data_IF_199526188604
#
_entry.id   IF_199526188604
#
_cell.length_a   1.000
_cell.length_b   1.000
_cell.length_c   1.000
_cell.angle_alpha   90.00
_cell.angle_beta   90.00
_cell.angle_gamma   90.00
#
_symmetry.space_group_name_H-M   'P 1'
#
loop_
_entity.id
_entity.type
_entity.pdbx_description
1 polymer ?
#
# COMPACT_ATOMS: atom_id res chain seq x y z
N UNK A 1 -37.85 -49.57 71.29
CA UNK A 1 -37.23 -50.95 70.63
C UNK A 1 -37.32 -49.68 69.69
N UNK A 2 -35.48 -50.17 68.73
CA UNK A 2 -34.87 -50.25 67.47
C UNK A 2 -34.06 -49.34 67.44
N UNK A 3 -32.95 -49.69 67.16
CA UNK A 3 -31.94 -49.28 67.28
C UNK A 3 -31.18 -48.36 65.79
N UNK A 4 -30.46 -47.46 66.34
CA UNK A 4 -29.35 -47.06 65.83
C UNK A 4 -28.59 -48.01 64.83
N UNK A 5 -28.26 -47.52 63.92
CA UNK A 5 -27.36 -48.15 63.06
C UNK A 5 -26.33 -46.99 62.33
N UNK A 6 -25.39 -46.46 63.24
CA UNK A 6 -24.36 -45.76 62.52
C UNK A 6 -23.78 -45.99 61.05
N UNK A 7 -23.65 -45.56 60.34
CA UNK A 7 -22.67 -46.15 59.27
C UNK A 7 -22.19 -44.42 58.51
N UNK A 8 -20.80 -44.84 59.54
CA UNK A 8 -19.44 -44.01 59.29
C UNK A 8 -19.43 -44.20 57.80
N UNK A 9 -19.39 -43.73 56.60
CA UNK A 9 -18.70 -42.89 55.31
C UNK A 9 -17.31 -42.22 55.41
N UNK A 10 -16.13 -43.21 55.07
CA UNK A 10 -15.14 -42.30 54.63
C UNK A 10 -14.96 -41.30 53.71
N UNK A 11 -14.95 -40.13 54.17
CA UNK A 11 -14.25 -39.10 53.03
C UNK A 11 -13.14 -38.84 52.23
N UNK A 12 -13.25 -39.81 51.09
CA UNK A 12 -12.61 -40.03 49.96
C UNK A 12 -12.16 -38.45 49.90
N UNK A 13 -10.98 -37.63 50.33
CA UNK A 13 -10.35 -36.60 49.31
C UNK A 13 -9.88 -36.95 48.29
N UNK A 14 -10.16 -36.78 47.14
CA UNK A 14 -9.50 -36.74 46.13
C UNK A 14 -8.51 -35.50 45.68
N UNK A 15 -7.30 -35.75 46.36
CA UNK A 15 -6.17 -34.54 45.81
C UNK A 15 -6.12 -35.22 44.00
N UNK A 16 -6.37 -33.95 43.22
CA UNK A 16 -6.44 -33.68 42.01
C UNK A 16 -5.59 -32.73 42.32
N UNK A 17 -4.66 -33.39 41.76
CA UNK A 17 -2.78 -33.07 41.51
C UNK A 17 -3.10 -32.55 39.92
N UNK A 18 -3.24 -31.01 39.94
CA UNK A 18 -3.20 -29.83 38.99
C UNK A 18 -1.88 -30.36 37.88
N UNK A 19 -1.92 -31.79 37.76
CA UNK A 19 -0.29 -31.74 36.20
C UNK A 19 -0.20 -30.36 35.43
N UNK A 20 0.61 -29.11 35.61
CA UNK A 20 1.06 -28.10 34.92
C UNK A 20 1.50 -28.59 33.73
N UNK A 21 0.93 -28.34 32.77
CA UNK A 21 1.45 -28.91 31.46
C UNK A 21 3.01 -28.38 31.00
N UNK A 22 3.99 -28.62 30.68
CA UNK A 22 5.46 -28.39 30.48
C UNK A 22 5.39 -27.28 30.07
N UNK A 23 5.89 -26.14 30.11
CA UNK A 23 5.86 -25.19 29.53
C UNK A 23 7.27 -25.68 28.50
N UNK A 24 6.59 -25.85 27.46
CA UNK A 24 7.37 -25.62 26.57
C UNK A 24 8.40 -24.39 26.49
N UNK A 25 9.96 -24.59 26.39
CA UNK A 25 10.62 -23.27 26.18
C UNK A 25 10.66 -22.33 25.12
N UNK A 26 10.41 -21.15 25.26
CA UNK A 26 10.13 -20.47 23.72
C UNK A 26 10.84 -20.97 22.92
N UNK A 27 10.67 -21.32 22.03
CA UNK A 27 10.97 -21.36 20.23
C UNK A 27 11.90 -19.81 20.41
N UNK A 28 13.35 -19.78 19.53
CA UNK A 28 13.90 -18.93 19.42
C UNK A 28 13.33 -18.55 18.15
N UNK A 29 12.68 -17.00 18.18
CA UNK A 29 11.73 -16.47 17.40
C UNK A 29 12.74 -15.87 16.22
N UNK A 30 12.27 -16.24 15.19
CA UNK A 30 13.55 -16.00 13.92
C UNK A 30 13.30 -14.87 13.78
N UNK A 31 14.53 -13.74 13.68
CA UNK A 31 14.42 -12.08 14.02
C UNK A 31 13.63 -11.95 12.82
N UNK A 32 12.90 -11.21 13.44
CA UNK A 32 11.46 -10.46 12.40
C UNK A 32 12.27 -9.98 11.15
N UNK A 33 12.00 -10.63 10.46
CA UNK A 33 12.43 -10.10 8.65
C UNK A 33 11.78 -9.04 8.87
N UNK A 34 12.26 -7.29 8.89
CA UNK A 34 11.19 -6.59 8.55
C UNK A 34 10.74 -6.43 7.50
N UNK A 35 9.67 -6.82 6.69
CA UNK A 35 9.17 -6.90 5.89
C UNK A 35 8.52 -5.49 5.61
N UNK A 36 9.27 -4.59 5.20
CA UNK A 36 9.19 -3.17 4.66
C UNK A 36 8.03 -3.62 4.09
N UNK A 37 6.86 -3.18 4.56
CA UNK A 37 5.39 -3.31 4.12
C UNK A 37 5.35 -1.88 3.61
N UNK A 38 5.64 -1.80 1.98
CA UNK A 38 5.29 -0.37 1.34
C UNK A 38 4.18 -0.15 1.43
N UNK A 39 3.61 0.97 2.05
CA UNK A 39 1.83 1.26 2.28
C UNK A 39 1.97 1.37 0.61
N UNK A 40 0.62 0.73 -0.35
CA UNK A 40 0.70 0.84 -1.15
C UNK A 40 -0.15 2.00 -1.52
N UNK A 41 -0.90 2.88 -0.63
CA UNK A 41 -1.12 4.39 -1.24
C UNK A 41 -0.38 5.14 -0.57
N UNK A 42 1.15 4.98 -0.12
CA UNK A 42 2.31 5.93 0.30
C UNK A 42 2.54 5.83 -1.01
N UNK A 43 2.97 5.10 -1.52
CA UNK A 43 3.72 4.27 -2.67
C UNK A 43 3.05 5.36 -4.31
N UNK A 44 1.87 5.45 -4.31
CA UNK A 44 1.17 5.92 -5.26
C UNK A 44 0.82 7.26 -5.10
N UNK A 45 0.95 8.07 -3.82
CA UNK A 45 1.20 9.57 -4.06
C UNK A 45 2.41 9.69 -4.33
N UNK A 46 3.74 9.19 -3.78
CA UNK A 46 4.84 9.41 -4.38
C UNK A 46 4.79 9.67 -5.66
N UNK A 47 4.26 8.60 -6.36
CA UNK A 47 4.46 8.69 -7.65
C UNK A 47 4.32 9.58 -8.06
N UNK A 48 2.49 9.88 -7.99
CA UNK A 48 1.51 10.52 -8.68
C UNK A 48 2.31 12.25 -8.43
N UNK A 49 3.00 12.60 -7.40
CA UNK A 49 3.48 14.00 -7.17
C UNK A 49 4.89 13.93 -7.51
N UNK A 50 5.55 13.05 -8.16
CA UNK A 50 6.90 12.88 -8.88
C UNK A 50 6.99 12.69 -10.36
N UNK A 51 5.52 12.19 -10.62
CA UNK A 51 4.84 12.23 -12.10
C UNK A 51 4.61 13.58 -12.58
N UNK A 52 3.67 14.59 -12.09
CA UNK A 52 3.03 15.30 -12.19
C UNK A 52 3.79 15.95 -12.56
N UNK A 53 5.61 16.73 -12.45
CA UNK A 53 6.34 18.01 -13.48
C UNK A 53 6.69 17.34 -14.16
N UNK A 54 7.23 16.18 -14.35
CA UNK A 54 7.55 14.71 -15.77
C UNK A 54 6.48 15.22 -16.51
N UNK A 55 5.44 14.72 -16.32
CA UNK A 55 4.32 15.23 -17.29
C UNK A 55 3.95 16.83 -18.12
N UNK A 56 4.60 17.12 -17.32
CA UNK A 56 4.49 18.67 -17.70
C UNK A 56 5.20 19.47 -18.54
N UNK A 57 6.57 19.03 -18.43
CA UNK A 57 7.74 18.90 -18.99
C UNK A 57 8.06 17.90 -20.53
N UNK A 58 7.24 17.07 -19.98
CA UNK A 58 6.81 16.15 -21.85
C UNK A 58 5.79 17.10 -22.19
N UNK A 59 5.12 17.48 -22.24
CA UNK A 59 3.89 18.64 -22.54
C UNK A 59 4.89 19.85 -23.15
N UNK A 60 5.45 20.49 -22.36
CA UNK A 60 6.50 21.23 -23.10
C UNK A 60 7.18 21.29 -24.17
N UNK A 61 7.45 20.06 -24.14
CA UNK A 61 8.52 19.51 -25.33
C UNK A 61 8.18 19.60 -27.11
N UNK A 62 6.51 19.20 -26.85
CA UNK A 62 5.60 19.26 -27.92
C UNK A 62 4.94 20.59 -27.79
N UNK A 63 4.56 21.15 -26.85
CA UNK A 63 3.96 22.79 -27.16
C UNK A 63 4.35 23.71 -25.93
N UNK A 64 5.42 24.18 -26.88
CA UNK A 64 6.59 25.25 -25.80
C UNK A 64 6.20 25.97 -24.70
N UNK A 65 4.89 26.31 -24.96
CA UNK A 65 4.19 27.49 -24.19
C UNK A 65 2.60 26.91 -23.72
N UNK A 66 2.50 25.84 -23.88
CA UNK A 66 0.77 25.76 -23.26
C UNK A 66 0.25 26.70 -22.41
N UNK A 67 -0.85 27.23 -22.28
CA UNK A 67 -1.52 28.06 -21.77
C UNK A 67 -1.85 27.07 -20.14
N UNK A 68 -3.10 27.10 -19.55
CA UNK A 68 -3.13 26.12 -18.34
C UNK A 68 -2.98 24.71 -18.74
N UNK A 69 -2.02 24.17 -17.72
CA UNK A 69 -2.58 22.70 -17.90
C UNK A 69 -3.27 22.06 -16.75
N UNK A 70 -3.97 20.91 -16.66
CA UNK A 70 -4.50 20.62 -15.49
C UNK A 70 -4.77 19.32 -15.76
N UNK A 71 -4.07 18.30 -14.73
CA UNK A 71 -4.23 16.93 -14.81
C UNK A 71 -5.27 16.42 -13.78
N UNK A 72 -5.91 15.40 -14.51
CA UNK A 72 -7.33 14.20 -13.12
C UNK A 72 -6.29 13.70 -12.42
N UNK A 73 -6.73 13.91 -11.29
CA UNK A 73 -6.05 13.15 -10.56
C UNK A 73 -7.43 12.26 -9.66
N UNK A 74 -8.48 12.45 -10.03
CA UNK A 74 -9.19 11.65 -9.45
C UNK A 74 -9.36 10.73 -10.53
N UNK A 75 -8.66 11.09 -11.64
CA UNK A 75 -8.72 9.84 -13.08
C UNK A 75 -7.94 9.08 -12.84
N UNK A 76 -6.66 9.44 -12.12
CA UNK A 76 -5.00 8.55 -11.93
C UNK A 76 -5.52 6.95 -11.69
N UNK A 77 -4.80 6.19 -12.51
CA UNK A 77 -4.77 4.66 -11.91
C UNK A 77 -3.01 4.48 -11.86
N UNK A 78 -2.70 3.48 -10.70
CA UNK A 78 -1.76 3.02 -10.14
C UNK A 78 -1.59 1.60 -10.65
N UNK A 79 -0.59 1.21 -10.86
CA UNK A 79 0.21 -0.25 -11.09
C UNK A 79 1.55 0.04 -10.48
N UNK A 80 1.74 -0.72 -9.35
CA UNK A 80 3.03 -1.62 -8.82
C UNK A 80 3.21 -2.42 -9.76
N UNK A 81 4.61 -2.63 -10.10
CA UNK A 81 5.27 -2.99 -10.76
C UNK A 81 6.66 -3.81 -10.23
N UNK A 82 7.65 -5.01 -10.38
CA UNK A 82 8.37 -5.17 -10.27
C UNK A 82 9.55 -4.12 -10.11
N UNK A 83 10.45 -4.28 -9.09
CA UNK A 83 11.96 -3.43 -9.35
C UNK A 83 11.26 -2.07 -8.71
N UNK A 84 10.40 -2.14 -7.78
CA UNK A 84 10.06 -0.66 -6.71
C UNK A 84 9.08 0.16 -7.86
N UNK A 85 8.85 -0.10 -8.90
CA UNK A 85 8.10 0.74 -10.03
C UNK A 85 6.87 0.72 -9.85
N UNK A 86 6.51 2.02 -10.53
CA UNK A 86 4.72 1.98 -9.98
C UNK A 86 4.68 2.96 -11.71
N UNK A 87 3.58 2.29 -11.98
CA UNK A 87 3.11 3.23 -13.37
C UNK A 87 2.06 4.17 -13.19
N UNK A 88 1.94 5.16 -13.06
CA UNK A 88 0.54 6.22 -13.14
C UNK A 88 -0.02 6.78 -14.88
N UNK A 89 -0.87 6.21 -14.66
CA UNK A 89 -2.27 6.32 -15.93
C UNK A 89 -2.96 7.30 -15.86
N UNK A 90 -2.71 8.58 -16.33
CA UNK A 90 -4.04 9.49 -16.02
C UNK A 90 -4.31 10.12 -17.66
N UNK A 91 -5.35 11.06 -17.07
CA UNK A 91 -6.00 12.33 -18.38
C UNK A 91 -5.32 13.34 -17.73
N UNK A 92 -5.63 14.72 -18.65
CA UNK A 92 -5.42 16.05 -18.22
C UNK A 92 -6.03 16.76 -19.61
N UNK A 93 -6.08 18.36 -19.42
CA UNK A 93 -6.54 18.82 -20.70
C UNK A 93 -5.42 20.12 -20.26
N UNK A 94 -5.27 20.59 -21.70
CA UNK A 94 -4.75 21.94 -21.92
C UNK A 94 -4.75 22.90 -22.98
N UNK A 95 -4.34 23.91 -22.81
CA UNK A 95 -5.06 25.42 -23.86
C UNK A 95 -3.30 25.40 -24.38
N UNK A 96 -3.24 25.13 -26.22
CA UNK A 96 -2.33 25.41 -26.84
C UNK A 96 -2.06 26.55 -27.21
N UNK A 97 -1.19 27.64 -26.51
CA UNK A 97 -1.11 28.49 -27.54
C UNK A 97 -1.79 29.91 -27.31
N UNK A 98 -2.47 29.75 -25.82
CA UNK A 98 -3.31 31.13 -26.10
C UNK A 98 -5.05 30.66 -26.87
N UNK A 99 -5.00 29.99 -27.35
CA UNK A 99 -6.12 29.28 -28.06
C UNK A 99 -6.93 28.77 -26.62
N UNK A 100 -8.45 29.11 -27.26
CA UNK A 100 -9.70 29.10 -26.12
C UNK A 100 -10.07 27.16 -26.38
N UNK A 101 -9.46 26.96 -27.37
CA UNK A 101 -9.56 25.25 -27.28
C UNK A 101 -8.95 24.36 -26.68
N UNK A 102 -9.33 24.04 -25.44
CA UNK A 102 -8.81 23.12 -24.53
C UNK A 102 -8.27 21.71 -25.28
N UNK A 103 -7.68 21.07 -25.20
CA UNK A 103 -7.18 19.75 -25.56
C UNK A 103 -6.77 18.73 -24.79
N UNK A 104 -7.45 17.26 -24.79
CA UNK A 104 -7.43 16.44 -23.99
C UNK A 104 -5.96 15.38 -24.36
N UNK A 105 -5.27 14.78 -23.32
CA UNK A 105 -4.47 14.16 -23.55
C UNK A 105 -4.12 12.78 -22.66
N UNK A 106 -3.77 11.72 -22.73
CA UNK A 106 -3.68 10.60 -22.00
C UNK A 106 -2.34 10.55 -21.54
N UNK A 107 -1.57 10.56 -20.44
CA UNK A 107 -0.51 10.11 -20.10
C UNK A 107 0.27 8.55 -19.11
N UNK A 108 1.10 8.37 -19.65
CA UNK A 108 2.05 7.26 -18.47
C UNK A 108 3.12 7.53 -18.13
N UNK A 109 2.97 7.67 -17.11
CA UNK A 109 4.14 7.67 -15.96
C UNK A 109 5.02 6.75 -14.94
N UNK A 110 6.24 6.82 -15.76
CA UNK A 110 7.18 5.31 -14.83
C UNK A 110 7.74 5.78 -13.93
N UNK A 111 7.18 5.75 -12.47
CA UNK A 111 8.58 6.02 -11.33
C UNK A 111 8.76 5.01 -10.50
N UNK A 112 9.90 5.33 -10.18
CA UNK A 112 11.20 4.30 -9.34
C UNK A 112 11.17 4.52 -7.96
N UNK A 113 10.70 4.04 -6.87
CA UNK A 113 10.37 4.39 -5.46
C UNK A 113 11.72 3.98 -5.15
N UNK A 114 12.72 3.41 -5.59
CA UNK A 114 14.36 3.13 -5.65
C UNK A 114 15.51 4.13 -5.67
N UNK A 115 14.78 4.96 -6.09
CA UNK A 115 15.93 6.09 -7.28
C UNK A 115 15.08 7.53 -6.62
N UNK A 116 13.54 7.47 -6.62
CA UNK A 116 13.45 8.47 -6.57
C UNK A 116 12.74 9.17 -7.78
N UNK A 117 12.93 8.42 -8.66
CA UNK A 117 12.97 9.55 -9.99
C UNK A 117 11.60 9.02 -11.08
N UNK A 118 11.71 9.63 -12.17
CA UNK A 118 10.77 9.07 -13.20
C UNK A 118 11.55 9.24 -14.37
N UNK A 119 11.59 7.65 -14.61
CA UNK A 119 12.08 6.73 -15.74
C UNK A 119 11.50 6.93 -17.18
N UNK A 120 10.04 7.03 -17.07
CA UNK A 120 9.44 7.04 -18.55
C UNK A 120 8.20 7.83 -18.42
N UNK A 121 8.24 8.75 -19.42
CA UNK A 121 6.74 9.85 -19.88
C UNK A 121 6.42 9.43 -21.15
N UNK A 122 5.07 8.96 -21.60
CA UNK A 122 4.72 8.57 -22.68
C UNK A 122 3.55 9.87 -22.78
N UNK A 123 3.20 10.04 -23.63
CA UNK A 123 1.83 11.04 -24.40
C UNK A 123 1.10 10.65 -25.65
N UNK A 124 -0.08 10.75 -25.13
CA UNK A 124 -0.92 10.35 -26.38
C UNK A 124 -2.01 12.26 -26.48
N UNK A 125 -2.10 12.37 -27.31
CA UNK A 125 -2.99 13.83 -27.59
C UNK A 125 -4.16 12.75 -28.66
#
# INVERSE_FOLDING_TARGET
>A
MIRASCLCLPLVCLLAACETPPQMAPRPVPPATTRITVDPQAASRAASTACEPAVAEALKRRYPQPGSVMLMADREQYYLRPNAQTSVNGEGVFEPDDSSSAIGFYYACLYNARTGKVEDVQMRY
#
